data_IF_533731783065
#
_entry.id   IF_533731783065
#
_cell.length_a   1.000
_cell.length_b   1.000
_cell.length_c   1.000
_cell.angle_alpha   90.00
_cell.angle_beta   90.00
_cell.angle_gamma   90.00
#
_symmetry.space_group_name_H-M   'P 1'
#
loop_
_entity.id
_entity.type
_entity.pdbx_description
1 polymer ?
#
# COMPACT_ATOMS: atom_id res chain seq x y z
N UNK A 1 -3.68 -16.11 -12.09
CA UNK A 1 -3.94 -15.65 -13.77
C UNK A 1 -4.55 -14.26 -13.87
N UNK A 2 -3.85 -13.56 -14.97
CA UNK A 2 -4.60 -12.47 -15.12
C UNK A 2 -5.76 -12.20 -16.23
N UNK A 3 -6.15 -11.12 -16.54
CA UNK A 3 -7.09 -10.75 -17.60
C UNK A 3 -7.24 -9.90 -18.07
N UNK A 4 -6.73 -9.27 -19.52
CA UNK A 4 -6.82 -8.24 -20.20
C UNK A 4 -8.42 -7.41 -20.23
N UNK A 5 -8.65 -6.09 -20.08
CA UNK A 5 -9.27 -5.49 -20.07
C UNK A 5 -10.07 -5.67 -21.43
N UNK A 6 -11.32 -6.10 -21.64
CA UNK A 6 -11.65 -5.79 -23.18
C UNK A 6 -11.64 -4.36 -24.29
N UNK A 7 -11.89 -3.72 -23.16
CA UNK A 7 -11.88 -2.53 -23.75
C UNK A 7 -10.92 -1.16 -24.04
N UNK A 8 -9.93 -1.47 -22.87
CA UNK A 8 -8.77 -0.21 -22.69
C UNK A 8 -7.66 -1.37 -22.97
N UNK A 9 -7.68 -2.46 -22.95
CA UNK A 9 -6.23 -3.87 -23.32
C UNK A 9 -5.39 -3.57 -21.45
N UNK A 10 -5.66 -3.68 -20.93
CA UNK A 10 -4.82 -2.97 -19.26
C UNK A 10 -5.12 -4.22 -18.75
N UNK A 11 -4.13 -5.40 -18.15
CA UNK A 11 -3.88 -5.85 -17.48
C UNK A 11 -4.59 -5.98 -16.11
N UNK A 12 -5.35 -7.08 -15.89
CA UNK A 12 -5.76 -7.41 -14.82
C UNK A 12 -5.53 -8.15 -13.92
N UNK A 13 -4.66 -7.94 -12.46
CA UNK A 13 -4.23 -9.49 -11.65
C UNK A 13 -4.67 -10.75 -11.31
N UNK A 14 -6.81 -10.59 -11.34
CA UNK A 14 -7.09 -11.47 -11.34
C UNK A 14 -8.71 -11.15 -12.18
N UNK A 15 -9.48 -11.93 -12.16
CA UNK A 15 -11.05 -11.98 -12.95
C UNK A 15 -11.62 -10.96 -11.88
N UNK A 16 -11.52 -10.78 -10.53
CA UNK A 16 -12.65 -9.96 -9.66
C UNK A 16 -11.87 -8.45 -9.68
N UNK A 17 -10.71 -8.18 -10.00
CA UNK A 17 -10.07 -6.84 -10.54
C UNK A 17 -10.12 -6.19 -12.07
N UNK A 18 -10.42 -7.34 -12.71
CA UNK A 18 -11.05 -7.13 -13.81
C UNK A 18 -12.72 -6.46 -13.94
N UNK A 19 -13.19 -7.39 -13.34
CA UNK A 19 -14.88 -6.56 -12.87
C UNK A 19 -15.12 -5.32 -12.75
N UNK A 20 -14.06 -5.22 -11.23
CA UNK A 20 -14.07 -3.87 -10.59
C UNK A 20 -13.44 -2.94 -11.18
N UNK A 21 -12.42 -3.19 -12.01
CA UNK A 21 -12.04 -2.21 -13.12
C UNK A 21 -13.08 -1.66 -14.35
N UNK A 22 -13.69 -2.76 -14.97
CA UNK A 22 -15.05 -2.34 -15.81
C UNK A 22 -16.08 -1.30 -14.85
N UNK A 23 -16.43 -2.22 -13.84
CA UNK A 23 -17.68 -1.75 -13.40
C UNK A 23 -17.14 -0.03 -12.46
N UNK A 24 -16.22 0.09 -11.94
CA UNK A 24 -15.91 1.77 -11.49
C UNK A 24 -15.47 2.42 -12.77
N UNK A 25 -14.43 2.08 -13.48
CA UNK A 25 -14.80 2.93 -14.81
C UNK A 25 -15.85 3.61 -15.66
N UNK A 26 -16.86 2.44 -15.84
CA UNK A 26 -17.79 2.65 -16.08
C UNK A 26 -18.96 4.03 -15.50
N UNK A 27 -19.11 3.25 -14.41
CA UNK A 27 -19.58 3.80 -13.20
C UNK A 27 -18.59 5.62 -13.02
N UNK A 28 -17.38 5.72 -13.20
CA UNK A 28 -16.92 7.00 -13.24
C UNK A 28 -17.29 7.86 -14.56
N UNK A 29 -18.22 7.74 -15.88
CA UNK A 29 -18.41 8.14 -17.15
C UNK A 29 -17.79 7.87 -17.75
N UNK A 30 -16.95 6.62 -18.00
CA UNK A 30 -16.47 6.13 -19.14
C UNK A 30 -17.18 5.12 -20.04
N UNK A 31 -17.87 5.90 -20.96
CA UNK A 31 -18.80 5.31 -21.91
C UNK A 31 -18.77 4.01 -22.90
N UNK A 32 -17.74 3.97 -22.98
CA UNK A 32 -17.22 2.67 -23.93
C UNK A 32 -17.05 1.37 -22.75
N UNK A 33 -16.41 1.88 -21.31
CA UNK A 33 -16.83 0.29 -20.59
C UNK A 33 -18.30 0.25 -20.36
N UNK A 34 -18.81 1.17 -20.23
CA UNK A 34 -20.02 0.90 -19.88
C UNK A 34 -21.11 0.71 -20.98
N UNK A 35 -21.08 0.90 -21.84
CA UNK A 35 -21.00 -0.01 -23.34
C UNK A 35 -20.98 -1.29 -23.76
N UNK A 36 -19.89 -1.51 -23.21
CA UNK A 36 -19.31 -2.94 -23.28
C UNK A 36 -20.13 -3.66 -21.98
N UNK A 37 -20.31 -3.41 -21.06
CA UNK A 37 -20.73 -3.87 -19.58
C UNK A 37 -22.72 -3.84 -19.83
N UNK A 38 -23.36 -3.01 -20.67
CA UNK A 38 -24.34 -3.25 -21.30
C UNK A 38 -24.60 -3.87 -22.12
N UNK A 39 -23.76 -4.19 -23.13
CA UNK A 39 -24.26 -5.49 -23.89
C UNK A 39 -23.77 -6.70 -23.80
N UNK A 40 -22.69 -7.26 -22.86
CA UNK A 40 -22.10 -8.38 -22.26
C UNK A 40 -22.51 -9.17 -21.00
N UNK A 41 -22.76 -7.79 -19.88
CA UNK A 41 -23.07 -8.17 -18.17
C UNK A 41 -24.20 -7.42 -17.93
N UNK A 42 -25.74 -7.48 -18.76
CA UNK A 42 -26.65 -6.75 -18.25
C UNK A 42 -27.24 -6.70 -16.89
N UNK A 43 -27.39 -5.60 -16.16
CA UNK A 43 -27.50 -5.42 -15.13
C UNK A 43 -26.62 -5.59 -13.64
N UNK A 44 -25.04 -5.60 -14.73
CA UNK A 44 -23.90 -5.15 -13.81
C UNK A 44 -23.84 -4.12 -12.52
N UNK A 45 -24.27 -3.45 -12.56
CA UNK A 45 -24.70 -2.04 -11.90
C UNK A 45 -24.81 -3.11 -10.22
N UNK A 46 -26.09 -3.62 -10.43
CA UNK A 46 -26.37 -4.52 -9.81
C UNK A 46 -26.24 -5.55 -8.58
N UNK A 47 -24.82 -6.43 -9.84
CA UNK A 47 -24.37 -7.36 -9.90
C UNK A 47 -22.97 -7.14 -8.41
N UNK A 48 -22.86 -8.25 -7.60
CA UNK A 48 -22.04 -8.12 -7.04
C UNK A 48 -20.76 -8.36 -7.85
N UNK A 49 -19.34 -8.17 -6.91
CA UNK A 49 -18.02 -8.43 -7.49
C UNK A 49 -17.59 -9.88 -8.29
N UNK A 50 -18.33 -10.86 -7.64
CA UNK A 50 -17.99 -12.20 -8.16
C UNK A 50 -18.88 -12.36 -9.08
N UNK A 51 -20.59 -12.42 -8.96
CA UNK A 51 -21.35 -12.10 -10.05
C UNK A 51 -20.45 -11.52 -11.30
N UNK A 52 -20.00 -10.65 -11.64
CA UNK A 52 -19.52 -9.39 -12.37
C UNK A 52 -18.61 -10.43 -13.27
N UNK A 53 -17.73 -11.33 -12.20
CA UNK A 53 -16.32 -11.75 -12.75
C UNK A 53 -16.64 -12.75 -13.35
N UNK A 54 -17.61 -13.79 -13.08
CA UNK A 54 -17.87 -15.00 -13.27
C UNK A 54 -18.10 -14.66 -14.84
N UNK A 55 -18.87 -13.64 -15.49
CA UNK A 55 -19.52 -13.67 -16.20
C UNK A 55 -18.38 -12.55 -17.54
N UNK A 56 -17.77 -11.64 -16.80
CA UNK A 56 -16.73 -10.92 -18.13
C UNK A 56 -15.04 -11.64 -18.19
N UNK A 57 -15.19 -12.76 -17.21
CA UNK A 57 -13.96 -13.62 -17.92
C UNK A 57 -14.02 -14.53 -19.03
N UNK A 58 -15.27 -14.66 -19.03
CA UNK A 58 -15.65 -15.49 -20.70
C UNK A 58 -15.36 -14.83 -21.75
N UNK A 59 -15.69 -13.75 -21.47
CA UNK A 59 -15.16 -12.55 -22.72
C UNK A 59 -13.94 -11.91 -22.39
N UNK A 60 -13.27 -11.84 -21.74
CA UNK A 60 -11.54 -11.44 -21.20
C UNK A 60 -10.57 -12.58 -21.95
N UNK A 61 -9.88 -11.82 -22.57
CA UNK A 61 -8.63 -12.72 -22.61
C UNK A 61 -7.46 -12.86 -21.38
N UNK A 62 -6.42 -14.21 -21.41
CA UNK A 62 -6.20 -14.19 -20.39
C UNK A 62 -4.65 -14.07 -20.06
N UNK A 63 -4.23 -12.39 -19.95
CA UNK A 63 -2.81 -11.59 -19.54
C UNK A 63 -2.25 -12.41 -18.27
N UNK A 64 -0.74 -11.85 -18.93
CA UNK A 64 0.10 -11.56 -17.47
C UNK A 64 -0.13 -10.25 -16.98
N UNK A 65 -0.06 -10.51 -16.16
CA UNK A 65 0.14 -9.23 -15.10
C UNK A 65 1.56 -9.07 -14.55
N UNK A 66 2.03 -8.10 -15.02
CA UNK A 66 3.78 -7.61 -14.94
C UNK A 66 3.98 -7.07 -13.53
N UNK A 67 4.66 -8.36 -12.38
CA UNK A 67 4.54 -8.24 -11.21
C UNK A 67 5.76 -7.15 -10.72
N UNK A 68 6.12 -5.72 -10.71
CA UNK A 68 6.73 -4.96 -11.48
C UNK A 68 7.71 -4.48 -9.50
N UNK A 69 7.42 -5.44 -8.26
CA UNK A 69 7.60 -4.58 -7.13
C UNK A 69 8.13 -6.53 -6.59
N UNK A 70 8.43 -7.35 -6.79
CA UNK A 70 8.20 -8.76 -6.32
C UNK A 70 9.90 -9.23 -5.17
N UNK A 71 10.72 -7.70 -5.22
CA UNK A 71 11.75 -8.02 -4.25
C UNK A 71 11.76 -6.26 -3.28
N UNK A 72 10.63 -5.96 -2.67
CA UNK A 72 10.85 -4.75 -1.92
C UNK A 72 11.24 -5.12 0.04
N UNK A 73 10.54 -6.13 -0.22
CA UNK A 73 10.37 -6.87 1.61
C UNK A 73 11.49 -8.61 1.07
N UNK A 74 12.31 -8.26 0.25
CA UNK A 74 13.64 -9.32 0.30
C UNK A 74 14.94 -8.48 1.38
N UNK A 75 14.64 -9.28 2.35
CA UNK A 75 16.03 -8.53 3.32
C UNK A 75 17.50 -9.93 2.49
N UNK A 76 17.71 -9.52 1.63
CA UNK A 76 19.12 -10.48 1.48
C UNK A 76 20.03 -9.47 0.92
N UNK A 77 20.42 -9.17 2.32
CA UNK A 77 22.13 -8.46 1.98
C UNK A 77 22.85 -8.90 1.48
N UNK A 78 22.81 -9.91 0.14
CA UNK A 78 24.02 -10.63 0.35
C UNK A 78 24.43 -10.17 -1.41
N UNK A 79 25.65 -9.11 -1.25
CA UNK A 79 26.78 -9.42 -2.08
C UNK A 79 26.90 -9.68 -3.55
N UNK A 80 26.16 -8.66 -4.70
CA UNK A 80 26.34 -8.51 -5.70
C UNK A 80 27.52 -7.59 -6.51
N UNK A 81 28.92 -7.38 -6.32
CA UNK A 81 29.46 -6.58 -6.84
C UNK A 81 29.19 -6.44 -8.09
N UNK A 82 28.38 -5.55 -8.73
CA UNK A 82 28.21 -5.09 -9.95
C UNK A 82 27.95 -3.39 -10.11
N UNK A 83 28.78 -2.62 -10.51
CA UNK A 83 28.46 -1.26 -11.00
C UNK A 83 27.02 -0.83 -11.17
N UNK A 84 26.10 -0.93 -10.15
CA UNK A 84 24.94 -0.54 -10.51
C UNK A 84 24.82 0.98 -9.49
N UNK A 85 24.74 2.52 -9.88
CA UNK A 85 24.94 3.44 -9.27
C UNK A 85 23.63 3.25 -8.05
N UNK A 86 24.62 3.32 -7.07
CA UNK A 86 23.50 3.65 -5.78
C UNK A 86 22.82 4.78 -5.57
N UNK A 87 21.10 5.34 -5.59
CA UNK A 87 20.39 5.96 -5.61
C UNK A 87 21.01 7.31 -4.30
N UNK A 88 22.08 7.60 -5.25
CA UNK A 88 23.07 8.63 -4.15
C UNK A 88 24.38 9.48 -5.07
N UNK A 89 24.68 8.04 -5.92
CA UNK A 89 25.65 8.35 -5.76
C UNK A 89 25.67 9.30 -7.80
N UNK A 90 25.05 9.82 -8.36
CA UNK A 90 24.79 10.10 -9.74
C UNK A 90 24.66 11.84 -9.12
N UNK A 91 24.86 11.96 -7.87
CA UNK A 91 24.97 13.53 -7.39
C UNK A 91 26.69 13.93 -7.03
N UNK A 92 27.55 12.66 -7.19
CA UNK A 92 28.73 13.09 -6.74
C UNK A 92 30.21 13.78 -7.44
N UNK A 93 29.85 13.13 -8.41
CA UNK A 93 30.98 12.79 -9.39
C UNK A 93 31.54 14.42 -10.42
N UNK A 94 30.17 14.97 -10.57
CA UNK A 94 30.36 16.61 -11.84
C UNK A 94 30.93 17.51 -10.72
N UNK A 95 31.91 17.70 -10.52
CA UNK A 95 32.21 19.14 -9.27
C UNK A 95 33.23 19.79 -10.29
N UNK A 96 33.83 19.56 -12.00
CA UNK A 96 34.60 20.18 -12.63
C UNK A 96 33.38 20.79 -14.43
N UNK A 97 33.17 21.84 -14.34
CA UNK A 97 32.64 22.31 -15.34
C UNK A 97 31.90 21.96 -16.51
N UNK A 98 30.96 22.22 -15.71
CA UNK A 98 29.88 23.13 -16.84
C UNK A 98 28.36 23.36 -16.21
N UNK A 99 28.10 24.77 -16.15
CA UNK A 99 26.65 25.58 -15.76
C UNK A 99 25.61 24.84 -15.69
N UNK A 100 24.98 24.44 -14.13
CA UNK A 100 23.75 23.61 -14.69
C UNK A 100 22.52 24.73 -14.18
N UNK A 101 21.79 24.87 -14.94
CA UNK A 101 20.43 24.82 -15.13
C UNK A 101 19.46 24.95 -13.63
N UNK A 102 18.98 25.83 -12.89
CA UNK A 102 18.36 25.43 -11.84
C UNK A 102 17.04 24.61 -11.47
N UNK A 103 17.87 23.34 -11.22
CA UNK A 103 17.00 22.32 -11.05
C UNK A 103 17.08 22.02 -9.71
N UNK A 104 16.16 22.51 -9.12
CA UNK A 104 15.93 22.40 -6.86
C UNK A 104 15.95 20.94 -7.24
N UNK A 105 16.67 20.79 -6.06
CA UNK A 105 17.16 19.51 -4.78
C UNK A 105 16.00 19.92 -3.44
N UNK A 106 15.63 19.43 -2.78
CA UNK A 106 15.06 19.20 -1.21
C UNK A 106 15.96 19.58 -0.21
N UNK A 107 17.14 20.16 -0.55
CA UNK A 107 17.28 21.28 0.55
C UNK A 107 17.60 22.99 -0.54
N UNK A 108 17.33 22.97 -1.76
CA UNK A 108 17.45 24.21 -2.75
C UNK A 108 16.58 24.95 -2.54
N UNK A 109 15.54 25.46 -1.63
CA UNK A 109 14.54 26.53 -1.16
C UNK A 109 14.70 26.83 0.07
N UNK A 110 14.45 28.16 0.13
CA UNK A 110 14.48 28.67 1.58
C UNK A 110 15.22 28.86 2.71
N UNK A 111 16.57 28.43 3.07
CA UNK A 111 17.43 28.89 3.59
C UNK A 111 17.49 30.91 3.84
N UNK A 112 16.70 31.47 3.53
CA UNK A 112 16.45 32.65 3.75
C UNK A 112 15.21 32.76 3.53
N UNK A 113 14.44 34.12 5.24
CA UNK A 113 13.52 34.26 5.05
C UNK A 113 11.93 33.34 5.29
N UNK A 114 12.25 32.28 6.24
CA UNK A 114 10.76 31.89 6.60
C UNK A 114 10.38 33.29 7.89
N UNK A 115 9.15 33.27 7.63
CA UNK A 115 8.10 34.11 8.44
C UNK A 115 8.27 33.58 9.71
N UNK A 116 8.75 34.59 10.73
CA UNK A 116 8.70 34.14 11.95
C UNK A 116 7.81 33.38 12.64
N UNK A 117 6.48 33.06 12.42
CA UNK A 117 5.37 32.32 12.58
C UNK A 117 5.81 30.86 11.94
N UNK A 118 6.18 31.26 10.61
CA UNK A 118 6.62 29.85 10.60
C UNK A 118 7.72 28.65 10.72
N UNK A 119 8.83 29.13 11.59
CA UNK A 119 10.09 29.52 12.08
C UNK A 119 9.62 28.78 13.65
N UNK A 120 8.81 29.12 14.07
CA UNK A 120 8.36 28.66 15.04
C UNK A 120 7.82 27.45 15.14
N UNK A 121 6.73 27.37 14.23
CA UNK A 121 5.63 26.49 13.54
C UNK A 121 6.75 25.14 13.15
N UNK A 122 8.12 25.23 12.85
CA UNK A 122 8.62 23.98 12.40
C UNK A 122 9.65 23.88 13.60
N UNK A 123 9.78 24.45 14.54
CA UNK A 123 10.47 24.44 15.69
C UNK A 123 9.75 23.68 16.50
N UNK A 124 8.48 23.74 17.09
CA UNK A 124 7.49 23.24 17.61
C UNK A 124 7.04 22.04 17.29
N UNK A 125 6.91 21.78 15.29
CA UNK A 125 7.10 20.34 15.52
C UNK A 125 8.01 19.27 15.34
N UNK A 126 9.45 19.86 15.23
CA UNK A 126 10.70 19.43 15.45
C UNK A 126 10.59 19.41 17.50
N UNK A 127 10.21 19.71 18.19
CA UNK A 127 10.23 19.50 19.55
C UNK A 127 9.03 18.77 20.15
N UNK A 128 7.59 18.21 19.15
CA UNK A 128 6.94 17.46 19.86
C UNK A 128 7.24 15.78 18.90
N UNK A 129 7.93 15.78 17.99
CA UNK A 129 8.59 14.76 17.84
C UNK A 129 10.22 14.09 18.71
N UNK A 130 10.56 15.06 19.42
CA UNK A 130 11.52 15.01 20.22
C UNK A 130 11.26 14.15 21.59
N UNK A 131 10.13 14.84 22.07
CA UNK A 131 8.82 14.33 23.22
C UNK A 131 8.33 13.28 23.21
N UNK A 132 7.61 13.12 21.70
CA UNK A 132 7.17 11.68 21.50
C UNK A 132 8.15 10.43 21.67
N UNK A 133 9.63 10.93 21.46
CA UNK A 133 10.63 9.72 20.99
C UNK A 133 11.27 9.40 22.34
N UNK A 134 10.80 10.33 23.36
CA UNK A 134 11.40 10.44 24.95
C UNK A 134 10.22 9.50 25.66
N UNK A 135 9.25 9.86 25.65
CA UNK A 135 8.25 8.93 25.87
C UNK A 135 8.10 7.82 25.78
N UNK A 136 8.47 7.14 24.69
CA UNK A 136 8.16 5.72 24.25
C UNK A 136 9.45 5.17 25.08
N UNK A 137 10.39 6.05 25.79
CA UNK A 137 11.62 4.79 25.87
C UNK A 137 11.56 4.62 27.62
N UNK A 138 10.39 5.64 28.15
CA UNK A 138 10.37 4.35 29.77
C UNK A 138 8.37 3.98 29.82
N UNK A 139 8.47 3.04 28.26
CA UNK A 139 7.38 1.95 28.94
C UNK A 139 8.04 0.71 29.00
N UNK A 140 9.08 0.74 29.20
CA UNK A 140 9.63 -0.93 28.63
C UNK A 140 10.16 -1.20 30.06
N UNK A 141 9.23 -1.03 31.18
CA UNK A 141 9.70 -2.04 32.62
C UNK A 141 8.86 -1.77 33.28
N UNK A 142 7.15 -2.78 32.86
CA UNK A 142 6.51 -3.48 33.54
C UNK A 142 7.04 -5.13 33.48
N UNK A 143 7.33 -5.11 34.47
CA UNK A 143 7.18 -6.41 36.05
C UNK A 143 6.90 -7.92 35.30
N UNK A 144 7.88 -8.88 35.45
CA UNK A 144 7.41 -10.13 35.01
C UNK A 144 7.25 -10.48 36.49
N UNK A 145 5.90 -10.57 37.18
CA UNK A 145 5.79 -11.48 38.24
C UNK A 145 5.07 -12.50 37.61
N UNK A 146 5.66 -13.75 36.96
CA UNK A 146 5.04 -14.69 36.79
C UNK A 146 4.05 -15.15 37.99
N UNK A 147 2.87 -15.46 37.79
CA UNK A 147 1.68 -16.18 38.84
C UNK A 147 1.17 -17.20 37.21
N UNK A 148 2.33 -18.20 36.65
CA UNK A 148 1.06 -19.62 36.79
C UNK A 148 0.95 -20.42 37.78
N UNK A 149 -0.09 -20.00 38.45
CA UNK A 149 -0.38 -21.88 39.26
C UNK A 149 -1.76 -22.44 38.36
N UNK A 150 -0.99 -23.81 38.61
CA UNK A 150 -2.27 -24.49 37.63
C UNK A 150 -2.54 -25.67 38.61
N UNK A 151 -3.95 -25.93 38.89
CA UNK A 151 -4.39 -27.24 39.31
C UNK A 151 -5.92 -26.89 39.55
N UNK A 152 -6.70 -27.31 38.39
CA UNK A 152 -7.44 -28.53 38.76
C UNK A 152 -8.15 -29.34 39.79
N UNK A 153 -9.33 -30.14 39.87
CA UNK A 153 -10.41 -30.88 40.42
C UNK A 153 -11.18 -30.15 41.50
N UNK A 154 -12.33 -30.20 41.07
CA UNK A 154 -13.42 -30.83 41.39
C UNK A 154 -14.73 -30.87 40.94
N UNK A 155 -15.34 -32.43 40.00
CA UNK A 155 -16.38 -32.64 39.94
C UNK A 155 -17.76 -32.43 40.59
N UNK A 156 -19.11 -32.35 39.52
CA UNK A 156 -20.16 -33.23 40.10
C UNK A 156 -21.31 -32.25 40.65
N UNK A 157 -21.84 -32.23 40.15
CA UNK A 157 -23.30 -32.09 40.24
C UNK A 157 -24.51 -32.43 39.62
N UNK A 158 -25.13 -33.29 38.98
CA UNK A 158 -26.18 -33.82 38.13
C UNK A 158 -27.33 -33.32 39.08
N UNK A 159 -28.63 -32.41 38.53
CA UNK A 159 -29.91 -32.73 38.85
C UNK A 159 -30.47 -31.93 39.08
N UNK A 160 -31.65 -31.48 38.10
CA UNK A 160 -32.78 -30.26 38.34
C UNK A 160 -33.78 -30.60 37.16
N UNK A 161 -34.43 -31.83 36.53
CA UNK A 161 -35.84 -31.93 36.63
C UNK A 161 -36.54 -31.00 35.84
N UNK A 162 -37.46 -30.93 34.88
CA UNK A 162 -38.55 -30.22 34.08
C UNK A 162 -39.62 -30.41 35.05
N UNK A 163 -40.66 -29.09 35.58
CA UNK A 163 -41.65 -29.26 36.10
C UNK A 163 -42.62 -27.84 35.67
#
# INVERSE_FOLDING_TARGET
MGYACPVCETPQADARHLANHLAFTAMLGDEDHEAWLDDHAPGWADAGENDLADRVVEHAESAEYPQVFEDTTGHDHRDHGSDDPRPGELFEEDRHEREPSQTRGPGARGGKDLDPETATAVEKAREMTRQANESDDVSDAVDTTDDRDVADDTADASGDENG
#
